data_IF_157619465885
#
_entry.id   IF_157619465885
#
_cell.length_a   1.000
_cell.length_b   1.000
_cell.length_c   1.000
_cell.angle_alpha   90.00
_cell.angle_beta   90.00
_cell.angle_gamma   90.00
#
_symmetry.space_group_name_H-M   'P 1'
#
loop_
_entity.id
_entity.type
_entity.pdbx_description
1 polymer ?
#
# COMPACT_ATOMS: atom_id res chain seq x y z
N UNK A 1 19.07 -21.43 12.42
CA UNK A 1 20.25 -19.96 12.23
C UNK A 1 19.59 -18.87 12.31
N UNK A 2 18.76 -19.09 14.02
CA UNK A 2 17.86 -17.45 14.75
C UNK A 2 18.28 -17.39 15.85
N UNK A 3 19.33 -18.12 16.67
CA UNK A 3 19.44 -17.71 17.69
C UNK A 3 20.33 -17.01 18.06
N UNK A 4 19.79 -15.75 19.21
CA UNK A 4 20.54 -14.65 19.77
C UNK A 4 22.12 -14.92 19.95
N UNK A 5 22.34 -16.21 20.36
CA UNK A 5 23.91 -16.24 21.26
C UNK A 5 24.67 -16.81 19.61
N UNK A 6 24.08 -17.01 18.76
CA UNK A 6 25.05 -17.53 17.73
C UNK A 6 25.63 -16.25 17.40
N UNK A 7 24.19 -15.38 16.97
CA UNK A 7 24.76 -13.89 16.35
C UNK A 7 26.05 -13.54 17.09
N UNK A 8 25.21 -13.11 18.47
CA UNK A 8 26.29 -12.59 19.39
C UNK A 8 28.08 -12.93 18.91
N UNK A 9 27.68 -14.15 18.97
CA UNK A 9 29.28 -15.05 19.04
C UNK A 9 29.67 -14.61 17.66
N UNK A 10 28.90 -14.48 16.75
CA UNK A 10 29.57 -14.01 15.31
C UNK A 10 30.31 -12.37 15.37
N UNK A 11 29.31 -11.92 15.80
CA UNK A 11 30.01 -10.26 16.38
C UNK A 11 31.38 -10.51 16.71
N UNK A 12 31.60 -10.54 17.82
CA UNK A 12 32.47 -11.32 18.89
C UNK A 12 33.58 -11.33 18.00
N UNK A 13 33.70 -12.03 17.50
CA UNK A 13 34.40 -12.72 16.74
C UNK A 13 35.42 -11.54 15.81
N UNK A 14 33.97 -11.28 15.09
CA UNK A 14 34.24 -10.06 13.98
C UNK A 14 35.11 -8.42 14.20
N UNK A 15 34.56 -8.27 15.62
CA UNK A 15 35.74 -7.40 16.71
C UNK A 15 36.70 -7.74 16.29
N UNK A 16 37.11 -9.06 17.32
CA UNK A 16 38.34 -9.32 17.22
C UNK A 16 38.96 -9.61 15.99
N UNK A 17 38.51 -9.75 14.38
CA UNK A 17 39.38 -9.41 13.26
C UNK A 17 39.71 -8.30 13.14
N UNK A 18 38.48 -7.46 13.54
CA UNK A 18 38.64 -6.07 13.62
C UNK A 18 39.93 -4.99 14.23
N UNK A 19 40.33 -5.54 15.28
CA UNK A 19 41.28 -5.34 16.59
C UNK A 19 42.84 -6.45 15.76
N UNK A 20 42.85 -6.92 14.51
CA UNK A 20 43.80 -7.73 14.62
C UNK A 20 44.32 -9.02 15.29
N UNK A 21 43.06 -9.35 15.77
CA UNK A 21 43.66 -10.57 16.96
C UNK A 21 43.57 -12.03 16.24
N UNK A 22 42.83 -11.92 14.85
CA UNK A 22 42.35 -12.87 14.15
C UNK A 22 42.35 -12.82 12.92
N UNK A 23 43.25 -13.81 12.05
CA UNK A 23 42.84 -13.62 10.24
C UNK A 23 41.84 -14.24 10.09
N UNK A 24 40.98 -13.49 9.28
CA UNK A 24 39.63 -13.52 8.84
C UNK A 24 39.23 -14.28 7.82
N UNK A 25 40.63 -15.01 7.00
CA UNK A 25 40.36 -15.61 6.27
C UNK A 25 40.56 -17.14 6.34
N UNK A 26 41.25 -17.20 7.80
CA UNK A 26 41.30 -18.55 8.65
C UNK A 26 40.13 -19.12 9.37
N UNK A 27 39.42 -17.79 9.99
CA UNK A 27 38.23 -18.66 10.57
C UNK A 27 36.69 -18.34 9.12
N UNK A 28 36.82 -17.78 8.68
CA UNK A 28 36.08 -17.90 7.49
C UNK A 28 36.64 -19.36 7.17
N UNK A 29 37.17 -19.64 6.48
CA UNK A 29 37.30 -21.41 6.13
C UNK A 29 37.03 -22.55 6.99
N UNK A 30 37.36 -21.92 8.57
CA UNK A 30 37.60 -22.95 9.37
C UNK A 30 36.04 -22.73 10.23
N UNK A 31 35.14 -21.78 9.89
CA UNK A 31 33.70 -21.69 9.98
C UNK A 31 32.77 -22.16 9.08
N UNK A 32 33.11 -22.14 7.62
CA UNK A 32 32.56 -23.05 6.56
C UNK A 32 32.74 -24.33 6.97
N UNK A 33 34.06 -24.62 7.06
CA UNK A 33 33.72 -26.28 6.80
C UNK A 33 33.48 -27.08 8.39
N UNK A 34 33.15 -26.45 9.51
CA UNK A 34 33.35 -26.81 10.55
C UNK A 34 31.24 -26.95 11.23
N UNK A 35 31.30 -25.32 10.47
CA UNK A 35 29.31 -24.93 10.76
C UNK A 35 28.72 -25.29 9.67
N UNK A 36 29.24 -24.32 8.75
CA UNK A 36 28.12 -23.88 7.75
C UNK A 36 27.72 -25.36 6.67
N UNK A 37 28.84 -25.96 6.26
CA UNK A 37 28.73 -27.46 5.58
C UNK A 37 27.68 -28.68 5.86
N UNK A 38 28.12 -29.10 7.28
CA UNK A 38 27.32 -29.70 7.96
C UNK A 38 26.00 -29.90 7.77
N UNK A 39 25.80 -28.06 8.50
CA UNK A 39 24.34 -27.54 8.44
C UNK A 39 23.50 -27.53 6.73
N UNK A 40 24.34 -27.73 5.59
CA UNK A 40 24.06 -27.24 4.21
C UNK A 40 23.59 -28.72 4.07
N UNK A 41 24.37 -29.95 4.56
CA UNK A 41 24.63 -30.92 4.38
C UNK A 41 23.01 -31.66 5.09
N UNK A 42 22.74 -31.27 6.40
CA UNK A 42 21.98 -31.87 6.90
C UNK A 42 20.44 -30.78 6.46
N UNK A 43 20.49 -29.74 6.17
CA UNK A 43 19.69 -29.26 5.24
C UNK A 43 18.93 -30.06 4.07
N UNK A 44 20.07 -30.27 3.28
CA UNK A 44 19.72 -31.36 1.65
C UNK A 44 18.95 -32.56 1.90
N UNK A 45 19.62 -33.23 3.48
CA UNK A 45 19.21 -34.37 3.69
C UNK A 45 17.47 -34.17 4.00
N UNK A 46 17.38 -33.57 4.71
CA UNK A 46 15.82 -32.85 5.21
C UNK A 46 14.89 -32.52 4.17
N UNK A 47 15.72 -31.71 3.20
CA UNK A 47 15.07 -31.27 1.72
C UNK A 47 14.78 -32.31 1.00
N UNK A 48 15.84 -32.91 0.63
CA UNK A 48 15.85 -34.66 -0.25
C UNK A 48 14.33 -35.58 -0.09
N UNK A 49 13.76 -35.24 1.37
CA UNK A 49 12.57 -35.96 1.62
C UNK A 49 11.07 -35.13 1.14
N UNK A 50 11.56 -34.08 1.21
CA UNK A 50 10.25 -33.20 0.82
C UNK A 50 10.62 -32.12 -0.28
N UNK A 51 11.53 -32.40 -1.36
CA UNK A 51 11.85 -31.53 -1.97
C UNK A 51 11.78 -32.73 -3.59
N UNK A 52 11.68 -34.09 -2.82
CA UNK A 52 10.53 -34.94 -3.81
C UNK A 52 9.55 -34.11 -4.64
N UNK A 53 9.07 -33.83 -6.17
CA UNK A 53 8.08 -33.04 -5.94
C UNK A 53 6.99 -34.30 -6.11
N UNK A 54 6.35 -33.58 -4.83
CA UNK A 54 5.05 -35.27 -4.77
C UNK A 54 4.00 -34.96 -6.18
N UNK A 55 4.50 -36.03 -6.77
CA UNK A 55 3.77 -36.47 -7.77
C UNK A 55 2.09 -36.92 -7.55
N UNK A 56 1.63 -36.01 -5.77
CA UNK A 56 0.58 -35.66 -5.37
C UNK A 56 0.04 -34.28 -6.61
N UNK A 57 -1.01 -35.01 -7.42
CA UNK A 57 -1.51 -34.19 -8.28
C UNK A 57 -2.54 -33.85 -7.70
N UNK A 58 -2.11 -32.21 -7.59
CA UNK A 58 -3.03 -31.03 -6.86
C UNK A 58 -4.64 -31.79 -7.55
N UNK A 59 -5.64 -31.90 -6.63
CA UNK A 59 -7.48 -31.95 -7.00
C UNK A 59 -7.62 -31.18 -7.94
N UNK A 60 -8.21 -31.33 -8.91
CA UNK A 60 -8.60 -30.01 -9.75
C UNK A 60 -9.90 -29.46 -9.17
N UNK A 61 -10.60 -28.19 -9.55
CA UNK A 61 -11.71 -27.82 -9.06
C UNK A 61 -12.24 -27.37 -10.02
N UNK A 62 -13.81 -27.39 -9.89
CA UNK A 62 -15.01 -26.76 -10.64
C UNK A 62 -13.91 -25.03 -11.50
N UNK A 63 -13.73 -24.56 -10.93
CA UNK A 63 -13.43 -22.90 -11.05
C UNK A 63 -12.40 -23.24 -12.03
N UNK A 64 -12.49 -22.35 -13.46
CA UNK A 64 -12.27 -21.97 -14.87
C UNK A 64 -11.07 -20.75 -14.29
N UNK A 65 -9.79 -20.84 -14.68
CA UNK A 65 -8.78 -19.87 -14.53
C UNK A 65 -9.77 -18.62 -15.68
N UNK A 66 -9.63 -17.18 -15.23
CA UNK A 66 -9.70 -15.90 -15.83
C UNK A 66 -9.17 -15.52 -17.21
N UNK A 67 -7.62 -16.13 -17.70
CA UNK A 67 -6.74 -16.11 -18.13
C UNK A 67 -6.93 -17.09 -19.15
N UNK A 68 -6.59 -18.51 -18.95
CA UNK A 68 -6.58 -19.49 -19.71
C UNK A 68 -7.89 -20.52 -19.69
N UNK A 69 -8.62 -20.62 -18.77
CA UNK A 69 -9.73 -20.73 -18.95
C UNK A 69 -9.75 -22.84 -18.87
N UNK A 70 -8.68 -22.84 -18.06
CA UNK A 70 -7.98 -24.10 -17.43
C UNK A 70 -8.84 -24.46 -16.34
N UNK A 71 -9.16 -25.55 -15.35
CA UNK A 71 -9.20 -25.63 -14.22
C UNK A 71 -8.25 -25.45 -13.50
N UNK A 72 -8.39 -24.66 -12.06
CA UNK A 72 -7.80 -24.65 -11.53
C UNK A 72 -7.32 -25.96 -10.35
N UNK A 73 -5.92 -26.02 -10.03
CA UNK A 73 -5.20 -26.89 -8.75
C UNK A 73 -6.17 -26.31 -7.22
N UNK A 74 -6.18 -27.29 -6.73
CA UNK A 74 -6.68 -27.08 -5.13
C UNK A 74 -5.61 -27.11 -4.37
N UNK A 75 -4.76 -26.47 -3.68
CA UNK A 75 -3.43 -26.29 -3.31
C UNK A 75 -4.04 -26.02 -1.37
N UNK A 76 -3.71 -27.29 -0.43
CA UNK A 76 -3.82 -27.28 0.48
C UNK A 76 -2.75 -26.13 1.67
N UNK A 77 -3.76 -25.65 2.28
CA UNK A 77 -2.85 -24.59 3.18
C UNK A 77 -3.54 -24.36 4.62
N UNK A 78 -2.72 -24.62 5.48
CA UNK A 78 -3.19 -24.32 6.88
C UNK A 78 -3.48 -22.85 7.07
N UNK A 79 -2.87 -21.47 6.20
CA UNK A 79 -2.72 -20.34 6.29
C UNK A 79 -3.87 -19.40 5.54
N UNK A 80 -5.05 -20.28 5.37
CA UNK A 80 -6.26 -19.46 4.68
C UNK A 80 -7.67 -19.86 4.86
N UNK A 81 -8.42 -19.01 5.13
CA UNK A 81 -9.82 -19.43 5.26
C UNK A 81 -10.10 -20.60 4.04
N UNK A 82 -10.92 -21.53 4.83
CA UNK A 82 -11.17 -22.50 3.88
C UNK A 82 -10.15 -23.47 3.07
N UNK A 83 -9.26 -23.74 4.24
CA UNK A 83 -7.72 -25.05 4.59
C UNK A 83 -7.46 -25.20 2.97
N UNK A 84 -7.68 -24.23 1.97
CA UNK A 84 -6.85 -24.53 0.23
C UNK A 84 -7.08 -23.33 -0.56
N UNK A 85 -6.17 -23.06 -1.20
CA UNK A 85 -6.16 -21.85 -1.83
C UNK A 85 -5.97 -22.52 -3.93
N UNK A 86 -6.44 -21.94 -4.79
CA UNK A 86 -6.47 -22.28 -6.38
C UNK A 86 -5.37 -21.44 -7.10
N UNK A 87 -4.45 -22.63 -7.69
CA UNK A 87 -3.64 -22.28 -8.26
C UNK A 87 -4.06 -22.43 -9.66
N UNK A 88 -3.23 -21.60 -11.33
CA UNK A 88 -2.80 -22.13 -12.56
C UNK A 88 -1.73 -23.11 -12.11
N UNK A 89 -1.58 -23.95 -13.07
CA UNK A 89 -0.86 -24.92 -13.12
C UNK A 89 -0.25 -24.97 -14.61
N UNK A 90 -1.09 -24.48 -15.63
CA UNK A 90 -0.83 -23.80 -17.19
C UNK A 90 -0.59 -22.40 -17.48
N UNK A 91 0.69 -22.32 -16.79
CA UNK A 91 1.34 -21.11 -17.14
C UNK A 91 0.80 -19.74 -17.27
N UNK A 92 -0.47 -19.65 -16.19
CA UNK A 92 -0.81 -18.39 -15.51
C UNK A 92 0.36 -18.05 -14.50
N UNK A 93 1.35 -17.06 -14.84
CA UNK A 93 1.91 -16.58 -13.71
C UNK A 93 1.28 -15.54 -12.41
N UNK A 94 1.66 -15.97 -11.34
CA UNK A 94 1.02 -15.87 -10.19
C UNK A 94 -0.23 -15.39 -9.95
N UNK A 95 -0.95 -16.51 -10.85
CA UNK A 95 -2.55 -16.25 -10.82
C UNK A 95 -3.00 -17.19 -9.47
N UNK A 96 -3.56 -16.76 -8.53
CA UNK A 96 -3.73 -17.24 -7.47
C UNK A 96 -4.87 -17.17 -6.58
N UNK A 97 -5.89 -17.75 -6.21
CA UNK A 97 -7.81 -17.55 -6.13
C UNK A 97 -7.23 -17.77 -3.99
N UNK A 98 -7.82 -17.28 -3.74
CA UNK A 98 -8.48 -17.30 -2.17
C UNK A 98 -10.04 -17.24 -2.23
N UNK A 99 -10.82 -17.96 -0.85
CA UNK A 99 -11.91 -18.76 -0.98
C UNK A 99 -12.30 -16.81 -0.07
N UNK A 100 -13.64 -15.96 -0.38
CA UNK A 100 -13.98 -15.42 0.41
C UNK A 100 -15.29 -15.57 0.94
N UNK A 101 -15.24 -15.59 2.09
CA UNK A 101 -16.28 -16.10 3.41
C UNK A 101 -17.62 -14.84 3.32
N UNK A 102 -16.82 -13.73 3.12
CA UNK A 102 -17.87 -12.58 3.08
C UNK A 102 -18.82 -12.69 1.94
N UNK A 103 -18.09 -12.93 0.67
CA UNK A 103 -18.98 -13.01 -0.60
C UNK A 103 -19.31 -14.39 -0.67
N UNK A 104 -18.76 -15.51 -0.65
CA UNK A 104 -18.91 -16.85 -0.62
C UNK A 104 -18.56 -17.11 -1.94
N UNK A 105 -17.59 -16.67 -2.69
CA UNK A 105 -16.71 -16.77 -3.84
C UNK A 105 -15.08 -16.61 -3.82
N UNK A 106 -14.56 -17.15 -4.99
CA UNK A 106 -13.32 -17.16 -5.20
C UNK A 106 -12.94 -15.94 -5.86
N UNK A 107 -12.01 -15.41 -4.93
CA UNK A 107 -11.30 -13.75 -5.36
C UNK A 107 -9.66 -13.66 -5.60
N UNK A 108 -9.60 -13.00 -6.49
CA UNK A 108 -7.85 -12.92 -7.11
C UNK A 108 -7.56 -11.46 -5.43
N UNK A 109 -6.53 -12.30 -4.66
CA UNK A 109 -5.76 -11.12 -3.96
C UNK A 109 -5.50 -9.43 -4.56
N UNK A 110 -6.62 -8.85 -4.42
CA UNK A 110 -6.70 -7.31 -4.66
C UNK A 110 -5.48 -6.68 -4.04
N UNK A 111 -4.14 -6.37 -4.45
CA UNK A 111 -3.17 -5.60 -3.63
C UNK A 111 -3.83 -4.56 -3.60
N UNK A 112 -3.75 -4.04 -1.83
CA UNK A 112 -4.39 -3.81 -0.98
C UNK A 112 -4.01 -1.87 -1.35
N UNK A 113 -4.55 -1.43 -3.30
CA UNK A 113 -4.93 0.22 -3.41
C UNK A 113 -5.31 0.02 -2.23
N UNK A 114 -5.36 1.61 -1.65
CA UNK A 114 -5.86 2.33 -0.36
C UNK A 114 -7.86 2.77 -1.18
N UNK A 115 -8.59 1.99 -1.59
CA UNK A 115 -9.31 2.45 -2.68
C UNK A 115 -10.04 1.17 -3.46
N UNK A 116 -11.25 0.42 -2.91
CA UNK A 116 -11.91 -0.19 -3.52
C UNK A 116 -13.19 -0.20 -2.66
N UNK A 117 -14.02 0.99 -2.52
CA UNK A 117 -15.07 1.73 -3.02
C UNK A 117 -15.20 2.63 -4.11
N UNK A 118 -15.08 2.11 -5.56
CA UNK A 118 -15.30 3.29 -6.26
C UNK A 118 -16.28 4.33 -6.13
N UNK A 119 -15.52 5.61 -5.23
CA UNK A 119 -16.53 6.15 -4.51
C UNK A 119 -16.69 7.32 -5.64
N UNK A 120 -18.00 7.14 -5.97
CA UNK A 120 -18.77 7.70 -6.99
C UNK A 120 -18.34 8.86 -6.98
N UNK A 121 -18.25 10.08 -7.52
CA UNK A 121 -17.28 11.39 -7.11
C UNK A 121 -19.13 12.27 -7.86
N UNK A 122 -19.50 12.15 -6.73
CA UNK A 122 -20.70 13.10 -6.94
C UNK A 122 -20.29 14.99 -7.18
N UNK A 123 -21.67 15.46 -8.52
CA UNK A 123 -21.26 16.71 -8.41
C UNK A 123 -21.44 18.05 -7.38
N UNK A 124 -21.81 17.17 -5.94
CA UNK A 124 -21.58 18.22 -5.10
C UNK A 124 -20.17 18.51 -4.57
N UNK A 125 -20.30 19.95 -4.40
CA UNK A 125 -19.25 20.65 -3.92
C UNK A 125 -18.37 20.51 -2.64
N UNK A 126 -17.52 20.28 -2.05
CA UNK A 126 -17.12 20.55 -0.02
C UNK A 126 -17.22 22.04 -0.34
N UNK A 127 -17.82 22.22 0.85
CA UNK A 127 -18.43 23.92 1.67
C UNK A 127 -16.74 24.34 2.45
N UNK A 128 -15.98 23.63 2.28
CA UNK A 128 -14.61 23.92 2.53
C UNK A 128 -13.18 23.89 1.82
N UNK A 129 -13.39 23.25 0.62
CA UNK A 129 -12.34 23.26 -0.13
C UNK A 129 -12.90 23.46 -1.57
N UNK A 130 -14.36 23.52 -2.09
CA UNK A 130 -15.07 23.57 -3.08
C UNK A 130 -14.74 22.27 -4.52
N UNK A 131 -13.69 21.15 -3.50
CA UNK A 131 -13.55 19.96 -4.36
C UNK A 131 -14.99 19.33 -4.64
N UNK A 132 -15.29 18.04 -5.21
CA UNK A 132 -16.16 17.75 -5.39
C UNK A 132 -16.32 16.12 -3.67
N UNK A 133 -17.45 15.79 -3.35
CA UNK A 133 -17.93 14.81 -2.76
C UNK A 133 -18.19 13.69 -3.15
N UNK A 134 -17.43 12.88 -2.46
CA UNK A 134 -17.79 11.49 -3.32
C UNK A 134 -18.21 9.92 -2.17
N UNK A 135 -19.24 9.33 -2.59
CA UNK A 135 -19.66 8.01 -2.11
C UNK A 135 -18.80 7.42 -1.27
N UNK A 136 -18.83 7.09 -0.61
CA UNK A 136 -18.55 6.11 1.05
C UNK A 136 -19.07 5.22 1.41
N UNK A 137 -19.44 3.34 1.11
CA UNK A 137 -20.38 2.91 2.17
C UNK A 137 -19.97 2.98 3.11
N UNK A 138 -21.08 2.48 3.99
CA UNK A 138 -20.70 2.14 5.69
C UNK A 138 -21.69 1.04 5.96
N UNK A 139 -21.27 0.12 6.86
CA UNK A 139 -22.58 -0.28 7.51
C UNK A 139 -22.98 0.17 9.13
N UNK A 140 -23.76 0.10 9.12
CA UNK A 140 -24.89 0.58 10.57
C UNK A 140 -25.35 -0.44 10.60
N UNK A 141 -25.61 -1.09 11.89
CA UNK A 141 -26.87 -1.89 12.54
C UNK A 141 -27.25 -2.72 11.26
N UNK A 142 -25.82 -3.59 10.64
CA UNK A 142 -26.31 -4.18 9.86
C UNK A 142 -26.76 -4.17 8.06
N UNK A 143 -27.35 -2.86 7.89
CA UNK A 143 -27.48 -2.11 7.08
C UNK A 143 -26.32 -1.44 6.63
N UNK A 144 -26.13 -1.37 4.88
CA UNK A 144 -25.47 -0.62 3.97
C UNK A 144 -25.84 0.23 3.67
N UNK A 145 -25.38 1.53 4.25
CA UNK A 145 -25.60 2.64 4.16
C UNK A 145 -24.64 3.70 3.45
N UNK A 146 -24.66 4.32 2.62
CA UNK A 146 -23.40 5.59 2.08
C UNK A 146 -23.81 6.82 2.60
N UNK A 147 -22.25 7.59 2.73
CA UNK A 147 -22.01 8.63 3.06
C UNK A 147 -21.08 9.49 2.38
N UNK A 148 -21.20 10.77 2.41
CA UNK A 148 -20.75 11.56 1.39
C UNK A 148 -19.24 12.18 1.99
N UNK A 149 -17.88 12.07 1.45
CA UNK A 149 -16.91 12.61 2.10
C UNK A 149 -16.33 13.55 0.72
N UNK A 150 -15.16 14.47 1.10
CA UNK A 150 -14.40 14.99 -0.03
C UNK A 150 -14.28 14.10 -0.66
N UNK A 151 -14.03 13.93 -1.99
CA UNK A 151 -13.26 13.16 -2.55
C UNK A 151 -11.60 13.43 -2.36
N UNK A 152 -10.60 14.78 -2.32
CA UNK A 152 -9.94 14.66 -1.91
C UNK A 152 -8.93 13.74 -0.59
N UNK A 153 -8.18 12.94 -0.82
CA UNK A 153 -7.41 12.40 0.25
C UNK A 153 -6.82 13.42 1.25
N UNK A 154 -6.19 14.53 0.75
CA UNK A 154 -5.03 14.90 1.41
C UNK A 154 -5.90 16.05 2.04
N UNK A 155 -7.47 16.65 1.72
CA UNK A 155 -8.02 17.60 2.17
C UNK A 155 -8.47 16.98 3.07
N UNK A 156 -9.08 15.44 3.60
CA UNK A 156 -9.53 14.70 4.51
C UNK A 156 -8.63 14.82 5.79
N UNK A 157 -7.53 14.85 5.47
CA UNK A 157 -6.24 14.81 7.19
C UNK A 157 -6.72 15.71 7.89
N UNK A 158 -7.50 16.88 7.31
CA UNK A 158 -7.19 18.33 7.85
C UNK A 158 -8.82 17.94 8.94
N UNK A 159 -8.60 19.16 9.84
CA UNK A 159 -9.03 18.89 10.91
C UNK A 159 -10.45 19.79 10.57
N UNK A 160 -10.45 20.78 9.35
CA UNK A 160 -11.58 21.42 8.94
C UNK A 160 -12.53 20.57 8.44
N UNK A 161 -11.95 19.49 7.91
CA UNK A 161 -12.42 18.59 6.54
C UNK A 161 -13.10 17.03 7.26
N UNK A 162 -12.71 16.94 8.81
CA UNK A 162 -13.03 16.13 9.29
C UNK A 162 -14.76 16.24 9.36
N UNK A 163 -15.17 17.24 9.50
CA UNK A 163 -16.54 17.57 9.70
C UNK A 163 -17.66 17.29 8.71
N UNK A 164 -16.95 17.19 7.63
CA UNK A 164 -17.78 17.46 6.22
C UNK A 164 -17.57 15.72 6.14
N UNK A 165 -18.94 15.68 6.86
CA UNK A 165 -19.48 14.13 6.24
C UNK A 165 -21.00 14.55 6.10
N UNK A 166 -21.54 13.97 4.76
CA UNK A 166 -23.11 14.54 4.68
C UNK A 166 -23.73 12.72 5.22
N UNK A 167 -24.76 12.14 5.11
CA UNK A 167 -25.31 11.51 5.27
C UNK A 167 -26.71 11.14 4.74
N UNK A 168 -27.30 10.01 4.27
CA UNK A 168 -28.47 10.30 3.66
C UNK A 168 -29.16 10.11 4.79
N UNK A 169 -30.35 11.33 4.63
CA UNK A 169 -31.68 11.22 5.96
C UNK A 169 -32.70 10.57 5.42
N UNK A 170 -33.89 10.28 6.00
CA UNK A 170 -35.18 9.78 5.26
C UNK A 170 -35.96 10.72 4.69
N UNK A 171 -35.59 12.25 4.57
CA UNK A 171 -36.20 13.01 3.52
C UNK A 171 -35.72 12.82 2.25
N UNK A 172 -35.06 11.87 2.06
CA UNK A 172 -34.16 11.76 0.52
C UNK A 172 -33.41 13.06 0.38
N UNK A 173 -32.64 13.55 1.52
CA UNK A 173 -31.85 14.76 1.23
C UNK A 173 -30.52 14.18 2.17
N UNK A 174 -29.23 14.82 1.39
CA UNK A 174 -27.88 14.61 1.97
C UNK A 174 -28.29 15.40 3.33
N UNK A 175 -27.56 15.27 4.41
CA UNK A 175 -27.41 15.88 5.44
C UNK A 175 -26.27 15.98 6.61
N UNK A 176 -25.31 16.98 7.20
CA UNK A 176 -24.94 16.64 7.96
C UNK A 176 -24.64 17.55 9.19
N UNK A 177 -24.31 17.48 10.22
CA UNK A 177 -24.47 17.89 12.05
C UNK A 177 -24.11 19.47 12.28
N UNK A 178 -23.11 19.65 10.81
CA UNK A 178 -22.42 21.28 10.94
C UNK A 178 -22.51 21.81 9.67
N UNK A 179 -22.87 21.13 8.73
CA UNK A 179 -23.27 22.05 7.55
C UNK A 179 -24.63 22.31 7.25
N UNK A 180 -25.56 21.37 7.94
CA UNK A 180 -26.95 21.45 7.75
C UNK A 180 -27.64 20.49 6.00
N UNK A 181 -28.88 21.09 5.91
CA UNK A 181 -28.96 19.99 4.25
C UNK A 181 -28.11 20.05 3.53
N UNK A 182 -27.18 19.58 2.88
CA UNK A 182 -27.20 20.20 1.26
C UNK A 182 -28.24 19.91 0.19
N UNK A 183 -29.09 21.59 0.03
CA UNK A 183 -30.03 21.02 -1.06
C UNK A 183 -28.94 21.16 -2.58
N UNK A 184 -29.86 20.90 -3.55
CA UNK A 184 -29.85 20.91 -4.94
C UNK A 184 -29.22 22.43 -5.33
N UNK A 185 -28.75 23.51 -4.63
CA UNK A 185 -28.40 24.50 -5.50
C UNK A 185 -26.89 24.33 -5.17
N UNK A 186 -26.35 23.26 -4.65
CA UNK A 186 -24.39 23.33 -5.34
C UNK A 186 -24.15 22.99 -6.38
N UNK A 187 -25.01 22.79 -7.04
CA UNK A 187 -24.76 22.25 -8.72
C UNK A 187 -23.71 23.52 -9.16
N UNK A 188 -22.55 23.11 -9.84
CA UNK A 188 -21.54 23.99 -10.04
C UNK A 188 -22.38 24.66 -11.54
N UNK A 189 -22.33 25.98 -11.48
CA UNK A 189 -22.56 26.85 -12.34
C UNK A 189 -21.57 26.30 -13.10
N UNK A 190 -22.30 25.79 -14.31
CA UNK A 190 -21.22 25.61 -15.61
C UNK A 190 -21.72 27.08 -16.58
N UNK A 191 -20.25 28.00 -16.96
CA UNK A 191 -20.36 28.79 -17.69
C UNK A 191 -21.55 30.26 -17.65
N UNK A 192 -20.27 31.05 -17.41
CA UNK A 192 -20.12 32.76 -17.85
C UNK A 192 -18.48 33.41 -17.70
N UNK A 193 -18.67 33.00 -19.25
CA UNK A 193 -17.40 33.76 -19.91
C UNK A 193 -17.79 35.18 -20.23
N UNK A 194 -17.70 36.34 -19.70
CA UNK A 194 -17.58 37.52 -20.40
C UNK A 194 -16.82 38.58 -19.47
N UNK A 195 -15.45 38.89 -20.47
CA UNK A 195 -15.37 40.25 -20.69
C UNK A 195 -15.21 41.60 -19.37
N UNK A 196 -13.29 41.83 -19.09
CA UNK A 196 -13.05 43.22 -19.24
C UNK A 196 -13.86 44.28 -18.49
N UNK A 197 -13.15 45.10 -17.88
CA UNK A 197 -12.75 46.04 -17.89
C UNK A 197 -11.38 46.51 -17.23
N UNK A 198 -10.42 46.99 -17.73
CA UNK A 198 -9.39 48.06 -17.21
C UNK A 198 -9.65 49.05 -16.18
N UNK A 199 -9.05 49.26 -15.34
CA UNK A 199 -8.19 50.75 -14.82
C UNK A 199 -7.31 50.44 -14.01
N UNK A 200 -6.07 51.30 -14.81
CA UNK A 200 -4.76 51.83 -13.90
C UNK A 200 -4.60 52.17 -12.53
N UNK A 201 -3.25 51.53 -12.31
CA UNK A 201 -2.02 52.11 -11.63
C UNK A 201 -2.58 52.89 -10.25
N UNK A 202 -1.45 52.51 -9.69
CA UNK A 202 0.26 53.01 -8.53
C UNK A 202 0.88 52.51 -8.35
N UNK A 203 2.00 52.90 -8.36
CA UNK A 203 3.54 52.54 -8.08
C UNK A 203 3.78 52.50 -6.97
N UNK A 204 4.86 51.38 -6.52
CA UNK A 204 5.35 50.93 -5.63
C UNK A 204 6.62 50.18 -5.59
N UNK A 205 7.46 50.43 -6.09
CA UNK A 205 9.00 49.72 -5.94
C UNK A 205 10.00 50.26 -4.45
N UNK A 206 10.94 50.04 -4.46
CA UNK A 206 12.06 48.39 -4.32
C UNK A 206 12.37 47.99 -3.01
N UNK A 207 12.86 46.76 -2.77
CA UNK A 207 13.90 46.35 -2.39
C UNK A 207 13.90 44.93 -2.29
N UNK A 208 14.84 43.97 -2.72
CA UNK A 208 16.49 44.60 -2.12
C UNK A 208 17.28 43.08 -2.70
N UNK A 209 18.55 43.09 -3.13
CA UNK A 209 19.28 42.44 -3.43
C UNK A 209 19.94 40.98 -3.56
N UNK A 210 19.75 40.40 -4.45
CA UNK A 210 20.97 39.14 -4.38
C UNK A 210 22.29 39.27 -5.17
N UNK A 211 23.14 39.10 -4.04
CA UNK A 211 24.65 38.96 -4.59
C UNK A 211 25.27 38.24 -3.22
N UNK A 212 25.24 37.15 -4.02
CA UNK A 212 25.89 35.96 -3.10
C UNK A 212 27.84 36.04 -3.44
N UNK A 213 28.68 36.53 -2.74
CA UNK A 213 29.54 36.37 -3.12
C UNK A 213 30.54 35.41 -1.73
N UNK A 214 31.42 34.82 -2.35
CA UNK A 214 31.86 33.75 -1.66
C UNK A 214 33.16 34.76 -0.76
N UNK A 215 33.54 34.35 0.37
CA UNK A 215 35.27 34.80 0.94
C UNK A 215 36.05 33.97 0.67
N UNK A 216 37.41 34.05 0.20
CA UNK A 216 38.75 34.18 0.35
C UNK A 216 38.91 33.26 1.76
N UNK A 217 40.45 32.90 2.16
CA UNK A 217 41.91 33.59 1.17
C UNK A 217 42.92 32.74 1.13
N UNK A 218 43.90 33.20 0.36
CA UNK A 218 45.35 32.98 0.36
C UNK A 218 45.99 32.34 1.46
N UNK A 219 47.23 31.83 1.27
CA UNK A 219 48.57 31.82 1.73
C UNK A 219 49.74 30.65 1.18
N UNK A 220 50.76 30.85 0.41
CA UNK A 220 52.23 31.28 0.68
C UNK A 220 52.75 30.45 1.79
N UNK A 221 53.79 29.98 1.27
CA UNK A 221 55.06 30.33 0.57
C UNK A 221 55.96 28.64 0.78
N UNK A 222 56.96 28.96 -0.08
CA UNK A 222 58.41 28.05 -0.01
C UNK A 222 58.39 26.32 0.33
#
# INVERSE_FOLDING_TARGET
>A
MLRADFTAGMETTLDEISVGKLDWQSYLIGWHQSYFQPILARAYTNLGADLQPSDRKNELSDVACPTCNHPLSKIPSQKVSGGHFLKCEHGCENLVMFWSDRRNQWEIPQAKSENAATAEVTSFACPVCGKPLAKFPYAKDGVDKVMLKCADAQARQRKDHADVVFFWSSQEKWWSKKFGDLDEAAKPILGKAATGKEKKAAQGKPKRSSKVAKPSPKKRGD
#
